data_IF_298250492516
#
_entry.id   IF_298250492516
#
_cell.length_a   1.000
_cell.length_b   1.000
_cell.length_c   1.000
_cell.angle_alpha   90.00
_cell.angle_beta   90.00
_cell.angle_gamma   90.00
#
_symmetry.space_group_name_H-M   'P 1'
#
loop_
_entity.id
_entity.type
_entity.pdbx_description
1 polymer ?
#
# COMPACT_ATOMS: atom_id res chain seq x y z
N UNK A 1 -12.19 -11.18 -51.75
CA UNK A 1 -12.15 -12.29 -52.44
C UNK A 1 -10.79 -12.78 -53.74
N UNK A 2 -10.27 -13.23 -53.22
CA UNK A 2 -9.06 -13.63 -54.62
C UNK A 2 -9.04 -15.58 -55.07
N UNK A 3 -9.63 -15.47 -56.20
CA UNK A 3 -9.94 -17.07 -56.34
C UNK A 3 -8.19 -17.40 -57.11
N UNK A 4 -7.96 -18.08 -57.56
CA UNK A 4 -6.85 -18.80 -57.48
C UNK A 4 -6.89 -19.83 -59.43
N UNK A 5 -6.49 -19.87 -60.11
CA UNK A 5 -6.86 -20.51 -61.26
C UNK A 5 -7.44 -21.93 -61.72
N UNK A 6 -6.99 -22.89 -60.54
CA UNK A 6 -7.85 -24.12 -59.61
C UNK A 6 -9.17 -24.12 -59.28
N UNK A 7 -9.75 -22.86 -59.10
CA UNK A 7 -10.92 -22.78 -58.41
C UNK A 7 -11.03 -23.15 -57.09
N UNK A 8 -10.30 -22.96 -56.17
CA UNK A 8 -10.34 -23.97 -54.70
C UNK A 8 -10.87 -22.18 -54.12
N UNK A 9 -11.89 -22.43 -53.41
CA UNK A 9 -11.96 -21.09 -52.21
C UNK A 9 -10.79 -21.54 -50.77
N UNK A 10 -10.10 -20.32 -50.95
CA UNK A 10 -9.14 -20.48 -49.58
C UNK A 10 -9.60 -19.25 -48.87
N UNK A 11 -10.28 -20.07 -47.68
CA UNK A 11 -10.99 -19.38 -46.45
C UNK A 11 -9.14 -18.94 -45.87
N UNK A 12 -8.86 -17.70 -46.13
CA UNK A 12 -8.17 -17.21 -45.34
C UNK A 12 -8.57 -16.99 -43.42
N UNK A 13 -8.08 -18.18 -42.91
CA UNK A 13 -8.57 -18.20 -41.22
C UNK A 13 -7.63 -17.18 -41.06
N UNK A 14 -7.97 -15.64 -41.16
CA UNK A 14 -7.55 -14.85 -39.95
C UNK A 14 -7.78 -14.96 -38.28
N UNK A 15 -6.82 -15.85 -37.69
CA UNK A 15 -6.79 -15.61 -36.40
C UNK A 15 -7.01 -14.49 -35.81
N UNK A 16 -8.32 -13.65 -34.77
CA UNK A 16 -7.96 -12.66 -34.27
C UNK A 16 -6.94 -12.80 -33.29
N UNK A 17 -5.98 -12.19 -33.73
CA UNK A 17 -4.41 -11.90 -32.60
C UNK A 17 -5.28 -11.06 -31.80
N UNK A 18 -6.01 -11.44 -30.82
CA UNK A 18 -6.63 -10.58 -29.67
C UNK A 18 -5.10 -9.81 -29.26
N UNK A 19 -5.15 -8.18 -30.01
CA UNK A 19 -4.06 -7.24 -28.85
C UNK A 19 -4.59 -7.07 -27.78
N UNK A 20 -4.29 -8.01 -26.60
CA UNK A 20 -4.41 -7.45 -25.68
C UNK A 20 -3.65 -5.98 -25.13
N UNK A 21 -4.88 -5.19 -25.50
CA UNK A 21 -4.12 -3.79 -25.07
C UNK A 21 -3.83 -3.38 -23.66
N UNK A 22 -2.53 -4.25 -22.99
CA UNK A 22 -2.18 -3.73 -22.24
C UNK A 22 -2.46 -1.87 -22.13
N UNK A 23 -3.31 -1.67 -20.72
CA UNK A 23 -3.20 -0.14 -20.48
C UNK A 23 -2.15 -0.09 -19.86
N UNK A 24 -1.23 1.12 -20.53
CA UNK A 24 -0.04 1.44 -19.88
C UNK A 24 -0.29 2.36 -18.27
N UNK A 25 0.12 1.94 -17.66
CA UNK A 25 0.47 2.99 -15.84
C UNK A 25 -0.09 4.32 -15.96
N UNK A 26 -0.92 4.95 -15.35
CA UNK A 26 -1.10 6.78 -15.33
C UNK A 26 -0.52 6.86 -13.87
N UNK A 27 0.36 7.84 -14.34
CA UNK A 27 1.02 8.69 -13.40
C UNK A 27 0.60 10.14 -13.20
N UNK A 28 0.41 10.49 -12.31
CA UNK A 28 -0.54 11.92 -11.93
C UNK A 28 0.32 12.63 -10.26
N UNK A 29 -0.28 13.20 -9.91
CA UNK A 29 -0.10 14.16 -9.04
C UNK A 29 -1.63 14.66 -7.95
N UNK A 30 -1.89 13.54 -6.97
CA UNK A 30 -2.61 13.97 -6.50
C UNK A 30 -2.47 15.62 -5.21
N UNK A 31 -4.14 16.14 -5.13
CA UNK A 31 -3.84 17.00 -3.87
C UNK A 31 -4.52 16.16 -2.52
N UNK A 32 -3.70 16.68 -1.77
CA UNK A 32 -4.47 15.79 -0.16
C UNK A 32 -5.40 17.03 0.48
N UNK A 33 -6.36 16.83 1.65
CA UNK A 33 -7.17 17.87 2.36
C UNK A 33 -6.50 18.94 2.52
N UNK A 34 -5.35 18.60 2.79
CA UNK A 34 -4.26 19.99 3.45
C UNK A 34 -3.37 20.69 2.40
N UNK A 35 -3.52 20.03 1.18
CA UNK A 35 -2.86 20.89 -0.01
C UNK A 35 -1.57 20.86 -0.58
N UNK A 36 -1.14 19.40 0.61
CA UNK A 36 -0.23 18.67 -0.37
C UNK A 36 -0.18 17.65 -1.35
N UNK A 37 0.93 18.27 -2.68
CA UNK A 37 0.80 17.42 -3.61
C UNK A 37 1.32 16.07 -3.32
N UNK A 38 1.10 14.86 -3.83
CA UNK A 38 1.75 13.13 -3.71
C UNK A 38 1.54 12.82 -5.56
N UNK A 39 2.88 12.09 -5.24
CA UNK A 39 3.39 11.77 -6.74
C UNK A 39 2.41 10.19 -6.72
N UNK A 40 1.52 9.69 -7.51
CA UNK A 40 1.12 8.59 -7.50
C UNK A 40 1.01 8.22 -8.81
N UNK A 41 0.71 6.57 -8.72
CA UNK A 41 0.87 5.85 -10.14
C UNK A 41 -0.36 4.98 -9.80
N UNK A 42 -1.32 4.88 -11.31
CA UNK A 42 -2.42 3.83 -10.87
C UNK A 42 -1.40 2.74 -11.81
N UNK A 43 -1.59 1.49 -11.89
CA UNK A 43 -1.07 0.05 -12.39
C UNK A 43 -2.81 -0.10 -12.75
N UNK A 44 -2.78 -0.75 -13.68
CA UNK A 44 -4.36 -1.77 -14.38
C UNK A 44 -3.84 -3.21 -13.98
N UNK A 45 -5.07 -4.12 -13.65
CA UNK A 45 -4.82 -5.45 -13.85
C UNK A 45 -3.69 -5.79 -14.97
N UNK A 46 -2.92 -6.97 -14.62
CA UNK A 46 -2.10 -7.48 -15.77
C UNK A 46 -3.14 -8.47 -16.17
N UNK A 47 -3.41 -8.92 -17.55
CA UNK A 47 -4.21 -9.79 -17.92
C UNK A 47 -3.51 -10.84 -17.99
N UNK A 48 -3.01 -11.75 -17.23
CA UNK A 48 -2.90 -13.26 -17.46
C UNK A 48 -4.14 -14.04 -17.64
N UNK A 49 -4.57 -13.65 -18.67
CA UNK A 49 -5.73 -15.06 -19.07
C UNK A 49 -5.95 -16.11 -18.26
N UNK A 50 -5.62 -16.10 -17.32
CA UNK A 50 -6.25 -18.18 -16.70
C UNK A 50 -7.56 -17.74 -16.42
N UNK A 51 -8.49 -18.83 -17.12
CA UNK A 51 -9.56 -19.22 -17.35
C UNK A 51 -10.68 -19.97 -15.87
N UNK A 52 -9.28 -19.93 -14.83
CA UNK A 52 -9.81 -20.55 -13.94
C UNK A 52 -10.33 -19.54 -12.25
N UNK A 53 -9.99 -17.97 -12.79
CA UNK A 53 -9.82 -17.03 -11.48
C UNK A 53 -10.68 -15.62 -12.63
N UNK A 54 -11.96 -15.38 -12.19
CA UNK A 54 -12.64 -13.60 -12.39
C UNK A 54 -11.41 -12.92 -11.63
N UNK A 55 -10.97 -12.31 -12.51
CA UNK A 55 -10.40 -11.19 -11.97
C UNK A 55 -11.31 -10.15 -11.59
N UNK A 56 -10.89 -9.59 -9.98
CA UNK A 56 -12.00 -8.83 -9.18
C UNK A 56 -11.69 -7.29 -10.23
N UNK A 57 -12.35 -7.14 -11.31
CA UNK A 57 -11.91 -5.66 -12.08
C UNK A 57 -12.08 -4.26 -11.74
N UNK A 58 -13.34 -4.77 -10.11
CA UNK A 58 -14.02 -3.96 -9.12
C UNK A 58 -13.04 -3.41 -7.73
N UNK A 59 -11.84 -4.47 -7.55
CA UNK A 59 -10.38 -4.57 -6.28
C UNK A 59 -9.24 -3.87 -7.28
N UNK A 60 -9.23 -3.48 -6.66
CA UNK A 60 -8.02 -1.72 -6.69
C UNK A 60 -7.18 -2.36 -5.03
N UNK A 61 -5.85 -2.32 -5.21
CA UNK A 61 -5.01 -2.17 -3.67
C UNK A 61 -4.26 -1.24 -3.70
N UNK A 62 -4.59 -0.04 -3.06
CA UNK A 62 -3.98 1.24 -2.16
C UNK A 62 -2.24 1.07 -1.32
N UNK A 63 -1.29 0.84 -2.05
CA UNK A 63 -0.22 0.25 -1.74
C UNK A 63 0.75 1.65 -0.98
N UNK A 64 0.82 1.51 0.36
CA UNK A 64 1.91 2.45 1.23
C UNK A 64 2.81 2.01 2.04
N UNK A 65 4.00 2.69 1.05
CA UNK A 65 5.59 1.95 0.82
C UNK A 65 5.95 2.62 2.32
N UNK A 66 7.34 1.74 3.11
CA UNK A 66 7.96 2.07 4.12
C UNK A 66 8.58 3.50 4.38
N UNK A 67 8.96 3.87 5.09
CA UNK A 67 10.11 5.22 5.24
C UNK A 67 11.39 5.07 4.77
N UNK A 68 11.40 6.44 3.79
CA UNK A 68 12.51 6.50 2.55
C UNK A 68 11.99 6.03 1.21
N UNK A 69 10.72 4.96 1.34
CA UNK A 69 10.45 4.46 0.11
C UNK A 69 9.70 5.52 -0.91
N UNK A 70 9.52 5.46 -2.33
CA UNK A 70 8.82 6.07 -3.35
C UNK A 70 8.31 5.12 -4.19
N UNK A 71 7.51 5.55 -5.55
CA UNK A 71 6.68 5.06 -6.52
C UNK A 71 7.78 4.13 -7.24
N UNK A 72 8.94 4.32 -7.16
CA UNK A 72 9.85 4.21 -8.25
C UNK A 72 10.60 2.98 -7.82
N UNK A 73 10.87 2.72 -6.45
CA UNK A 73 11.95 1.85 -5.60
C UNK A 73 11.21 0.19 -6.55
N UNK A 74 12.65 -0.57 -6.53
CA UNK A 74 12.66 -1.36 -7.02
C UNK A 74 11.70 -2.73 -6.39
N UNK A 75 11.78 -2.39 -4.94
CA UNK A 75 11.10 -3.26 -3.91
C UNK A 75 9.05 -2.83 -4.01
N UNK A 76 9.10 -1.57 -4.05
CA UNK A 76 7.93 -1.35 -4.40
C UNK A 76 7.41 -1.65 -5.39
N UNK A 77 7.64 -1.21 -6.49
CA UNK A 77 7.50 -1.67 -8.16
C UNK A 77 7.29 -3.79 -8.19
N UNK A 78 8.19 -4.53 -7.52
CA UNK A 78 7.73 -5.68 -7.10
C UNK A 78 6.45 -5.70 -6.87
N UNK A 79 6.47 -5.29 -5.30
CA UNK A 79 5.12 -5.44 -4.59
C UNK A 79 3.63 -5.28 -5.66
N UNK A 80 3.87 -4.16 -6.61
CA UNK A 80 3.12 -3.96 -7.21
C UNK A 80 2.54 -4.70 -8.28
N UNK A 81 3.68 -4.94 -8.86
CA UNK A 81 3.96 -6.13 -9.87
C UNK A 81 3.48 -7.70 -10.04
N UNK A 82 3.11 -7.73 -8.06
CA UNK A 82 2.61 -8.88 -7.97
C UNK A 82 0.99 -8.62 -7.85
N UNK A 83 0.34 -7.64 -7.50
CA UNK A 83 -0.61 -7.34 -6.89
C UNK A 83 -1.50 -7.24 -8.23
N UNK A 84 -0.77 -6.51 -9.19
CA UNK A 84 -1.84 -6.40 -10.80
C UNK A 84 -2.70 -7.63 -11.52
N UNK A 85 -1.54 -8.75 -10.77
CA UNK A 85 -2.33 -9.88 -10.70
C UNK A 85 -3.48 -10.45 -10.38
N UNK A 86 -4.04 -9.95 -8.91
CA UNK A 86 -5.47 -9.57 -8.78
C UNK A 86 -6.26 -8.79 -8.76
N UNK A 87 -5.74 -7.46 -9.19
CA UNK A 87 -6.32 -6.06 -9.12
C UNK A 87 -5.47 -5.34 -9.64
N UNK A 88 -6.17 -3.84 -9.81
CA UNK A 88 -5.54 -2.85 -10.22
C UNK A 88 -4.67 -2.26 -9.22
N UNK A 89 -3.59 -1.63 -8.92
CA UNK A 89 -3.01 -0.89 -7.93
C UNK A 89 -2.98 0.46 -8.06
N UNK A 90 -2.77 1.09 -7.42
CA UNK A 90 -2.65 2.80 -7.10
C UNK A 90 -1.63 2.65 -5.97
N UNK A 91 -0.28 2.91 -6.13
CA UNK A 91 0.94 3.53 -5.42
C UNK A 91 0.80 5.06 -5.32
N UNK A 92 1.41 5.53 -4.37
CA UNK A 92 2.09 7.04 -3.71
C UNK A 92 3.12 7.43 -3.44
N UNK A 93 3.96 8.23 -3.63
CA UNK A 93 4.84 8.53 -2.57
C UNK A 93 4.36 9.59 -1.56
N UNK A 94 4.51 9.07 -0.46
CA UNK A 94 4.09 9.73 0.92
C UNK A 94 4.80 11.13 0.87
N UNK A 95 4.04 12.20 1.66
CA UNK A 95 4.70 13.04 1.41
C UNK A 95 5.84 13.64 1.87
N UNK A 96 6.64 13.73 1.42
CA UNK A 96 8.24 14.38 1.44
C UNK A 96 9.26 13.31 1.43
N UNK A 97 8.48 12.64 0.56
CA UNK A 97 9.64 11.39 -0.10
C UNK A 97 9.01 11.61 -1.79
N UNK A 98 10.47 10.85 -2.49
CA UNK A 98 10.10 11.16 -3.81
C UNK A 98 10.14 12.68 -4.38
N UNK A 99 9.26 12.88 -5.26
CA UNK A 99 8.62 13.78 -6.29
C UNK A 99 7.49 14.33 -5.27
N UNK A 100 7.01 13.70 -4.19
CA UNK A 100 5.16 14.66 -3.34
C UNK A 100 6.18 15.66 -2.74
N UNK A 101 5.03 16.57 -3.02
CA UNK A 101 5.64 17.52 -1.95
C UNK A 101 5.41 17.51 0.09
N UNK A 102 5.59 18.65 0.69
CA UNK A 102 5.18 19.00 1.82
C UNK A 102 6.68 18.02 2.58
N UNK A 103 6.22 17.71 4.02
CA UNK A 103 7.62 16.88 4.42
C UNK A 103 6.62 16.35 5.32
N UNK A 104 7.37 14.64 5.94
CA UNK A 104 7.26 13.42 6.45
C UNK A 104 6.80 13.67 7.75
N UNK A 105 5.62 13.45 8.38
CA UNK A 105 5.81 13.37 10.05
C UNK A 105 5.78 12.56 10.41
N UNK A 106 5.96 11.05 9.39
CA UNK A 106 6.46 9.73 9.97
C UNK A 106 5.26 9.19 10.54
N UNK A 107 4.12 9.21 9.85
CA UNK A 107 3.35 8.45 10.20
C UNK A 107 2.31 9.33 10.97
N UNK A 108 2.05 10.45 11.19
CA UNK A 108 0.62 11.38 11.21
C UNK A 108 -0.01 11.76 10.07
N UNK A 109 0.75 12.72 9.68
CA UNK A 109 -0.17 13.42 8.46
C UNK A 109 -0.07 12.48 7.21
N UNK A 110 0.24 11.60 6.91
CA UNK A 110 0.08 10.50 6.08
C UNK A 110 -1.04 9.54 5.79
N UNK A 111 -2.20 9.76 6.71
CA UNK A 111 -3.29 9.08 6.34
C UNK A 111 -4.35 10.06 5.67
N UNK A 112 -3.36 11.46 5.42
CA UNK A 112 -4.34 12.29 3.90
C UNK A 112 -3.92 11.56 2.80
N UNK A 113 -2.23 11.46 2.58
CA UNK A 113 -1.43 11.15 1.19
C UNK A 113 -2.60 9.87 1.35
N UNK A 114 -2.68 8.54 1.95
CA UNK A 114 -3.38 7.52 1.98
C UNK A 114 -5.14 7.69 1.72
N UNK A 115 -5.63 8.66 2.20
CA UNK A 115 -7.21 9.17 2.12
C UNK A 115 -7.41 9.56 0.74
N UNK A 116 -6.35 10.24 0.24
CA UNK A 116 -6.23 11.01 -1.50
C UNK A 116 -6.22 9.78 -2.19
N UNK A 117 -5.23 8.94 -2.34
CA UNK A 117 -5.22 7.82 -2.93
C UNK A 117 -6.03 6.77 -3.08
N UNK A 118 -7.08 6.42 -1.91
CA UNK A 118 -7.93 5.87 -1.86
C UNK A 118 -9.51 6.38 -2.90
N UNK A 119 -9.70 7.85 -2.39
CA UNK A 119 -10.43 8.53 -2.91
C UNK A 119 -10.40 8.65 -4.58
N UNK A 120 -8.87 9.00 -5.00
CA UNK A 120 -8.58 8.53 -6.51
C UNK A 120 -8.90 7.37 -6.88
N UNK A 121 -8.77 6.02 -6.09
CA UNK A 121 -9.37 4.86 -6.69
C UNK A 121 -10.70 4.50 -6.62
N UNK A 122 -11.49 5.40 -6.02
CA UNK A 122 -12.76 5.08 -5.88
C UNK A 122 -13.09 5.97 -7.24
N UNK A 123 -12.78 7.21 -7.74
CA UNK A 123 -12.96 8.01 -8.52
C UNK A 123 -12.80 7.56 -9.61
N UNK A 124 -11.87 6.39 -10.04
CA UNK A 124 -11.34 5.68 -11.47
C UNK A 124 -12.93 4.61 -11.70
N UNK A 125 -13.52 4.33 -10.48
CA UNK A 125 -14.74 3.25 -10.60
C UNK A 125 -14.55 1.81 -9.43
N UNK A 126 -13.34 1.89 -8.69
CA UNK A 126 -13.34 0.69 -8.22
C UNK A 126 -14.11 0.55 -6.57
N UNK A 127 -14.83 -0.55 -6.48
CA UNK A 127 -15.77 -0.15 -5.79
C UNK A 127 -15.41 -1.33 -4.22
N UNK A 128 -14.36 -1.74 -4.88
CA UNK A 128 -13.54 -2.94 -4.01
C UNK A 128 -12.14 -1.90 -3.81
N UNK A 129 -11.73 -1.51 -1.97
CA UNK A 129 -10.52 -1.24 -1.73
C UNK A 129 -9.56 -2.06 -0.71
N UNK A 130 -8.38 -2.24 -1.18
CA UNK A 130 -7.54 -2.66 -0.45
C UNK A 130 -6.40 -2.36 -0.15
N UNK A 131 -6.33 -1.54 1.39
CA UNK A 131 -4.90 -0.32 1.34
C UNK A 131 -3.84 -1.52 1.74
N UNK A 132 -2.68 -1.59 1.62
CA UNK A 132 -1.11 -2.39 2.16
C UNK A 132 -0.75 -2.00 2.31
N UNK A 133 0.15 -1.89 3.38
CA UNK A 133 0.79 -0.85 4.19
C UNK A 133 2.01 -1.78 4.92
N UNK A 134 3.31 -1.00 4.26
CA UNK A 134 4.88 -1.67 4.98
C UNK A 134 5.46 -0.67 5.81
N UNK A 135 5.54 -1.07 6.93
CA UNK A 135 6.83 -0.71 8.05
C UNK A 135 5.70 1.28 8.63
N UNK A 136 6.27 2.04 8.15
CA UNK A 136 5.96 3.19 8.00
C UNK A 136 4.62 3.54 7.85
N UNK A 137 4.27 3.15 6.42
CA UNK A 137 3.50 2.75 5.51
C UNK A 137 2.03 1.51 5.90
N UNK A 138 2.03 0.67 6.59
CA UNK A 138 1.38 -0.37 8.12
C UNK A 138 1.24 0.43 9.09
N UNK A 139 1.92 1.46 9.55
CA UNK A 139 1.14 2.12 10.95
C UNK A 139 0.11 2.81 10.04
N UNK A 140 0.43 3.60 8.89
CA UNK A 140 -0.34 4.67 8.13
C UNK A 140 -2.11 4.02 7.75
N UNK A 141 -1.92 2.77 7.54
CA UNK A 141 -3.10 2.32 7.03
C UNK A 141 -4.01 1.96 8.31
N UNK A 142 -3.16 1.19 9.12
CA UNK A 142 -4.17 0.74 10.54
C UNK A 142 -4.58 2.18 11.31
N UNK A 143 -4.14 3.64 11.06
CA UNK A 143 -4.44 4.91 11.47
C UNK A 143 -5.83 5.19 10.72
N UNK A 144 -5.40 5.29 9.07
CA UNK A 144 -6.46 5.68 8.32
C UNK A 144 -7.93 4.82 8.28
N UNK A 145 -7.50 3.41 8.27
CA UNK A 145 -8.60 2.48 8.77
C UNK A 145 -9.30 2.62 9.51
N UNK A 146 -8.89 3.20 10.72
CA UNK A 146 -9.65 3.66 12.28
C UNK A 146 -10.16 5.26 12.13
N UNK A 147 -9.69 6.22 11.16
CA UNK A 147 -9.93 7.54 11.02
C UNK A 147 -11.14 7.55 9.68
N UNK A 148 -11.14 6.52 8.44
CA UNK A 148 -11.86 6.91 7.35
C UNK A 148 -12.77 5.66 7.48
N UNK A 149 -13.90 5.90 8.52
CA UNK A 149 -14.80 4.79 8.06
C UNK A 149 -15.86 4.72 7.47
N UNK A 150 -16.75 4.23 7.01
CA UNK A 150 -17.71 4.06 5.60
C UNK A 150 -18.62 4.94 6.59
N UNK A 151 -19.03 5.07 7.97
CA UNK A 151 -20.57 5.50 8.45
C UNK A 151 -19.70 7.19 8.49
N UNK A 152 -18.45 7.41 8.83
CA UNK A 152 -17.71 8.85 9.10
C UNK A 152 -18.52 9.67 8.05
N UNK A 153 -18.82 10.94 9.17
CA UNK A 153 -19.50 11.97 8.17
C UNK A 153 -18.39 12.30 7.65
N UNK A 154 -18.64 12.53 6.03
CA UNK A 154 -17.62 13.22 5.12
C UNK A 154 -16.81 12.89 4.19
N UNK A 155 -16.47 11.30 4.62
CA UNK A 155 -15.13 10.64 3.97
C UNK A 155 -15.79 9.82 3.02
N UNK A 156 -17.04 9.47 3.41
CA UNK A 156 -17.56 8.13 2.38
C UNK A 156 -16.50 7.62 1.32
N UNK A 157 -15.76 8.33 0.67
CA UNK A 157 -15.16 7.63 -0.92
C UNK A 157 -13.54 7.30 -0.25
N UNK A 158 -13.03 7.32 0.87
CA UNK A 158 -11.76 7.55 1.18
C UNK A 158 -11.20 6.24 2.32
N UNK A 159 -12.72 5.31 2.27
CA UNK A 159 -12.69 4.31 3.64
C UNK A 159 -12.00 2.87 2.64
N UNK A 160 -11.16 2.25 3.32
CA UNK A 160 -10.84 0.95 2.84
C UNK A 160 -11.80 -0.74 3.47
N UNK A 161 -11.58 -1.09 2.23
CA UNK A 161 -12.70 -2.53 2.59
C UNK A 161 -12.15 -3.53 3.12
N UNK A 162 -10.16 -3.61 3.32
CA UNK A 162 -9.42 -4.28 3.51
C UNK A 162 -8.40 -3.30 4.28
N UNK A 163 -7.94 -4.20 4.98
CA UNK A 163 -6.67 -3.63 5.60
C UNK A 163 -5.53 -4.65 5.88
N UNK A 164 -4.21 -4.78 5.35
CA UNK A 164 -3.31 -5.19 5.72
C UNK A 164 -1.78 -4.80 5.98
N UNK A 165 -1.90 -4.60 6.75
CA UNK A 165 -0.49 -3.97 7.69
C UNK A 165 0.85 -5.21 8.05
N UNK A 166 1.85 -4.92 7.08
CA UNK A 166 3.15 -5.39 7.19
C UNK A 166 4.32 -4.75 7.75
N UNK A 167 4.84 -6.00 8.82
CA UNK A 167 5.99 -5.21 9.71
C UNK A 167 5.91 -3.64 10.38
N UNK A 168 4.48 -3.24 10.83
CA UNK A 168 3.86 -2.26 11.56
C UNK A 168 4.72 -1.88 12.20
N UNK A 169 5.19 -0.92 13.13
CA UNK A 169 5.23 -0.60 14.83
C UNK A 169 3.46 -0.87 15.48
N UNK A 170 3.86 -1.32 16.68
CA UNK A 170 2.26 -0.71 17.55
C UNK A 170 2.44 0.18 18.37
N UNK A 171 3.17 0.95 18.48
CA UNK A 171 3.85 2.10 19.54
C UNK A 171 4.71 2.61 18.92
N UNK A 172 4.29 4.15 19.40
CA UNK A 172 5.29 5.54 18.89
C UNK A 172 6.91 5.19 19.63
N UNK A 173 7.51 6.03 19.26
CA UNK A 173 9.09 6.39 19.83
C UNK A 173 9.68 5.01 20.56
N UNK A 174 9.37 3.71 19.73
CA UNK A 174 10.06 2.57 20.41
C UNK A 174 11.42 2.99 20.05
N UNK A 175 12.27 2.61 20.76
CA UNK A 175 13.83 2.49 20.20
C UNK A 175 14.91 1.13 21.22
N UNK A 176 13.86 0.08 21.20
CA UNK A 176 14.33 -1.40 21.31
C UNK A 176 15.17 -1.37 20.98
N UNK A 177 15.66 -1.38 19.31
CA UNK A 177 16.72 -1.99 18.39
C UNK A 177 17.68 -1.30 17.81
N UNK A 178 18.69 -1.26 17.80
CA UNK A 178 19.65 -0.50 16.35
C UNK A 178 18.95 0.32 15.45
N UNK A 179 18.59 -0.62 14.67
CA UNK A 179 17.90 0.24 13.81
C UNK A 179 16.99 1.44 13.92
N UNK A 180 16.01 1.17 14.65
CA UNK A 180 14.78 1.97 15.02
C UNK A 180 15.26 3.10 16.22
N UNK A 181 16.85 2.69 17.05
CA UNK A 181 17.39 4.32 17.33
C UNK A 181 18.50 5.00 16.06
N UNK A 182 19.06 4.37 14.88
CA UNK A 182 19.35 4.82 13.54
C UNK A 182 18.41 5.93 13.18
N UNK A 183 17.25 5.41 12.77
CA UNK A 183 15.82 5.88 12.37
C UNK A 183 15.05 7.48 13.16
N UNK A 184 15.29 7.24 14.63
CA UNK A 184 15.16 8.30 15.30
C UNK A 184 16.28 9.61 15.32
N UNK A 185 17.29 9.46 14.95
CA UNK A 185 18.36 9.66 15.08
C UNK A 185 17.93 10.60 13.52
N UNK A 186 17.77 10.08 12.42
CA UNK A 186 17.43 10.62 11.35
C UNK A 186 16.06 11.36 10.95
N UNK A 187 15.39 11.19 11.79
CA UNK A 187 14.10 12.19 12.20
C UNK A 187 14.11 12.85 13.48
N UNK A 188 14.64 13.11 14.63
CA UNK A 188 15.11 13.76 15.11
C UNK A 188 16.00 15.07 15.35
N UNK A 189 17.35 14.54 14.41
CA UNK A 189 18.80 15.16 14.57
C UNK A 189 18.38 16.28 13.36
N UNK A 190 19.19 17.33 13.65
CA UNK A 190 18.77 18.35 12.55
C UNK A 190 20.08 17.05 10.72
N UNK A 191 21.44 16.83 11.63
CA UNK A 191 22.16 16.16 10.51
C UNK A 191 21.45 15.10 10.35
N UNK A 192 20.79 14.18 11.04
CA UNK A 192 20.02 13.32 10.35
C UNK A 192 18.62 13.60 9.31
N UNK A 193 18.40 14.52 9.47
CA UNK A 193 17.48 15.47 8.58
C UNK A 193 18.01 15.60 7.25
N UNK A 194 19.29 16.13 7.18
CA UNK A 194 20.06 16.34 6.22
C UNK A 194 20.44 15.22 5.37
N UNK A 195 20.74 14.42 5.95
CA UNK A 195 21.21 12.67 5.51
C UNK A 195 19.81 12.47 4.80
N UNK A 196 18.91 12.13 5.26
CA UNK A 196 17.58 12.33 5.15
C UNK A 196 16.83 12.88 3.72
N UNK A 197 17.34 13.97 3.57
CA UNK A 197 16.74 14.89 2.66
C UNK A 197 17.99 14.30 1.43
N UNK A 198 19.10 14.61 1.38
CA UNK A 198 20.41 14.03 0.31
C UNK A 198 20.92 12.74 0.03
N UNK A 199 20.62 11.89 1.06
CA UNK A 199 20.71 10.65 1.00
C UNK A 199 19.75 9.26 0.19
N UNK A 200 18.35 9.88 1.35
CA UNK A 200 17.30 9.00 0.89
C UNK A 200 16.20 9.69 0.25
N UNK A 201 16.22 10.96 -0.32
CA UNK A 201 15.34 11.96 -0.62
C UNK A 201 14.17 12.24 0.02
N UNK A 202 14.23 11.85 1.30
CA UNK A 202 13.17 12.09 2.04
C UNK A 202 12.95 13.71 3.33
N UNK A 203 12.33 14.55 2.91
CA UNK A 203 12.19 15.41 3.65
C UNK A 203 11.61 15.60 4.77
N UNK A 204 12.10 15.44 5.73
CA UNK A 204 11.43 15.08 7.38
C UNK A 204 10.42 16.85 7.94
N UNK A 205 9.49 16.77 8.48
CA UNK A 205 9.03 17.44 9.32
C UNK A 205 9.85 17.72 10.21
N UNK A 206 10.08 19.62 10.96
CA UNK A 206 11.15 19.13 11.96
C UNK A 206 10.17 19.73 13.23
N UNK A 207 9.54 19.99 13.54
CA UNK A 207 8.51 20.19 14.39
C UNK A 207 7.80 18.21 15.35
N UNK A 208 7.33 18.57 16.25
CA UNK A 208 7.60 17.67 17.13
C UNK A 208 5.42 17.40 16.62
N UNK A 209 5.10 16.17 17.41
CA UNK A 209 3.16 15.80 17.19
C UNK A 209 2.88 16.58 18.33
N UNK A 210 2.17 17.68 18.23
CA UNK A 210 1.13 17.98 18.75
C UNK A 210 -0.25 18.74 18.25
N UNK A 211 -1.25 17.81 18.91
CA UNK A 211 -0.98 16.70 20.09
C UNK A 211 -0.39 15.41 19.01
N UNK A 212 0.10 14.37 20.31
CA UNK A 212 0.42 13.10 19.64
C UNK A 212 -0.28 12.12 19.03
N UNK A 213 -0.21 11.94 18.03
CA UNK A 213 -1.24 10.77 17.37
C UNK A 213 -1.77 9.91 18.24
N UNK A 214 -2.83 8.90 18.44
CA UNK A 214 -2.93 7.53 18.82
C UNK A 214 -2.19 6.86 17.87
N UNK A 215 -1.50 5.61 18.53
CA UNK A 215 -0.99 5.27 18.01
C UNK A 215 -1.46 3.80 17.55
N UNK A 216 -0.46 2.95 16.30
CA UNK A 216 -1.30 2.16 16.02
C UNK A 216 -1.89 1.44 16.26
N UNK A 217 -1.50 0.75 17.79
CA UNK A 217 -2.26 -0.33 18.57
C UNK A 217 -3.44 0.28 18.82
N UNK A 218 -3.08 1.35 19.19
CA UNK A 218 -4.75 2.34 19.88
C UNK A 218 -5.72 2.78 18.73
N UNK A 219 -5.40 2.77 17.62
CA UNK A 219 -6.12 2.73 16.45
C UNK A 219 -6.67 1.76 15.79
N UNK A 220 -6.27 0.10 15.93
CA UNK A 220 -6.96 -0.90 15.73
C UNK A 220 -8.00 -1.10 16.46
N UNK A 221 -8.69 -0.79 17.70
CA UNK A 221 -9.79 -1.08 17.72
C UNK A 221 -10.74 -0.44 17.12
N UNK A 222 -10.38 1.22 16.71
CA UNK A 222 -11.33 1.73 15.67
C UNK A 222 -11.76 1.36 14.22
N UNK A 223 -11.00 0.01 14.02
CA UNK A 223 -10.93 -0.60 12.84
C UNK A 223 -12.15 -1.31 11.93
N UNK A 224 -12.42 -1.82 13.58
CA UNK A 224 -13.95 -2.93 13.49
C UNK A 224 -15.07 -2.13 12.49
N UNK A 225 -15.90 -2.98 12.11
CA UNK A 225 -15.56 -4.45 11.40
C UNK A 225 -15.02 -4.49 10.11
N UNK A 226 -14.12 -3.70 9.22
CA UNK A 226 -13.23 -3.89 8.83
C UNK A 226 -12.42 -4.89 8.50
N UNK A 227 -12.03 -5.99 7.80
CA UNK A 227 -11.16 -7.35 8.17
C UNK A 227 -9.58 -6.55 7.89
N UNK A 228 -8.55 -6.77 8.94
CA UNK A 228 -7.47 -6.65 9.21
C UNK A 228 -6.58 -8.05 9.12
N UNK A 229 -6.12 -7.80 8.19
CA UNK A 229 -4.39 -8.64 8.33
C UNK A 229 -3.34 -7.84 8.62
N UNK A 230 -2.60 -8.64 9.81
CA UNK A 230 -1.38 -8.26 10.35
C UNK A 230 -0.20 -9.56 10.17
N UNK A 231 0.90 -8.93 9.19
CA UNK A 231 1.84 -10.15 8.92
C UNK A 231 3.09 -9.63 9.11
N UNK A 232 3.99 -9.97 10.10
CA UNK A 232 5.24 -9.69 10.15
C UNK A 232 6.27 -10.82 10.20
N UNK A 233 7.60 -10.41 9.92
CA UNK A 233 8.59 -11.68 9.95
C UNK A 233 8.73 -11.78 11.51
N UNK A 234 9.28 -12.96 11.55
CA UNK A 234 10.03 -13.33 12.70
C UNK A 234 11.87 -13.23 12.72
N UNK A 235 12.23 -12.85 11.94
CA UNK A 235 13.35 -12.41 11.93
C UNK A 235 13.69 -10.79 11.71
N UNK A 236 12.54 -9.92 11.93
CA UNK A 236 12.32 -8.43 12.00
C UNK A 236 13.10 -7.98 12.89
N UNK A 237 14.59 -6.92 12.57
CA UNK A 237 15.63 -6.35 13.07
C UNK A 237 14.89 -5.10 13.59
N UNK A 238 13.85 -4.71 12.75
CA UNK A 238 13.60 -3.42 13.42
C UNK A 238 12.38 -3.63 14.74
N UNK A 239 11.34 -4.36 14.73
CA UNK A 239 10.34 -4.67 15.50
C UNK A 239 10.30 -5.91 16.01
N UNK A 240 10.32 -6.29 17.30
CA UNK A 240 10.00 -7.50 17.64
C UNK A 240 8.99 -8.11 17.66
N UNK A 241 8.36 -9.67 18.08
CA UNK A 241 7.36 -10.14 18.10
C UNK A 241 6.35 -9.38 18.97
N UNK A 242 6.34 -8.93 20.32
CA UNK A 242 5.64 -8.07 20.48
C UNK A 242 4.70 -6.96 19.78
N UNK A 243 5.66 -6.61 18.86
CA UNK A 243 4.84 -5.57 18.24
C UNK A 243 3.20 -6.28 17.68
N UNK A 244 3.40 -7.19 16.32
CA UNK A 244 2.14 -7.64 15.82
C UNK A 244 1.49 -8.35 16.73
N UNK A 245 1.79 -8.70 17.67
CA UNK A 245 0.76 -10.02 18.82
C UNK A 245 -0.13 -8.64 19.78
N UNK A 246 0.63 -7.29 19.98
CA UNK A 246 0.27 -6.47 20.23
C UNK A 246 -1.22 -6.07 19.38
N UNK A 247 -0.94 -5.52 18.36
CA UNK A 247 -1.67 -5.44 17.41
C UNK A 247 -2.89 -6.18 16.83
N UNK A 248 -2.62 -7.32 16.69
CA UNK A 248 -3.44 -8.93 17.24
C UNK A 248 -3.94 -8.74 18.03
N UNK A 249 -3.83 -8.93 19.26
CA UNK A 249 -4.77 -8.77 20.63
C UNK A 249 -5.76 -7.02 20.60
N UNK A 250 -4.81 -6.29 20.30
CA UNK A 250 -6.13 -4.85 20.11
C UNK A 250 -7.12 -5.32 18.71
N UNK A 251 -6.76 -6.29 17.92
CA UNK A 251 -7.89 -6.29 16.71
C UNK A 251 -9.03 -7.54 17.21
N UNK A 252 -8.68 -8.51 18.17
CA UNK A 252 -9.62 -9.36 18.44
C UNK A 252 -10.05 -9.95 17.16
N UNK A 253 -11.48 -10.55 17.45
CA UNK A 253 -12.15 -11.34 16.02
C UNK A 253 -11.99 -10.84 14.53
N UNK A 254 -12.29 -9.18 14.12
CA UNK A 254 -11.84 -8.71 13.00
C UNK A 254 -10.37 -8.38 12.67
N UNK A 255 -9.52 -9.24 13.40
CA UNK A 255 -8.06 -9.51 12.50
C UNK A 255 -7.29 -10.80 12.65
N UNK A 256 -6.44 -10.81 11.92
CA UNK A 256 -5.45 -12.17 11.59
C UNK A 256 -4.29 -11.85 11.70
N UNK A 257 -3.43 -12.89 11.97
CA UNK A 257 -1.97 -12.48 12.67
C UNK A 257 -0.97 -13.89 11.53
N UNK A 258 -0.44 -13.32 10.77
CA UNK A 258 0.34 -14.12 10.16
C UNK A 258 2.21 -13.84 10.61
N UNK A 259 2.69 -14.58 10.87
CA UNK A 259 4.08 -14.63 11.59
C UNK A 259 4.90 -15.44 10.05
N UNK A 260 5.95 -14.69 9.46
CA UNK A 260 6.30 -14.97 8.30
C UNK A 260 7.76 -15.60 8.56
N UNK A 261 8.78 -16.76 7.92
CA UNK A 261 10.00 -16.73 8.01
C UNK A 261 10.61 -15.70 7.39
N UNK A 262 10.50 -14.13 7.73
CA UNK A 262 11.09 -12.95 6.60
C UNK A 262 11.37 -12.31 7.84
N UNK A 263 12.45 -10.89 6.68
CA UNK A 263 12.86 -10.25 7.64
C UNK A 263 11.91 -8.46 7.71
N UNK A 264 12.54 -7.14 7.51
CA UNK A 264 11.11 -6.51 7.21
C UNK A 264 10.99 -6.19 6.26
N UNK A 265 9.69 -5.56 6.39
CA UNK A 265 8.83 -5.00 5.28
C UNK A 265 9.12 -5.48 3.78
N UNK A 266 8.77 -4.29 2.78
CA UNK A 266 8.38 -4.97 1.02
C UNK A 266 9.70 -5.16 1.05
N UNK A 267 11.06 -4.84 1.80
CA UNK A 267 12.22 -5.43 1.05
C UNK A 267 12.45 -7.17 1.51
N UNK A 268 11.79 -7.93 2.47
CA UNK A 268 12.05 -8.90 2.91
C UNK A 268 10.80 -10.15 2.55
N UNK A 269 9.66 -9.66 1.91
CA UNK A 269 8.52 -9.95 1.39
C UNK A 269 8.17 -10.67 0.36
N UNK A 270 8.60 -12.34 0.11
CA UNK A 270 8.72 -12.75 -0.74
C UNK A 270 7.14 -12.33 -1.41
N UNK A 271 7.45 -13.38 -2.89
CA UNK A 271 6.05 -13.25 -4.04
C UNK A 271 5.50 -14.27 -3.54
N UNK A 272 5.53 -14.99 -3.10
CA UNK A 272 4.35 -16.35 -2.64
C UNK A 272 3.87 -15.69 -1.37
N UNK A 273 4.32 -14.71 -0.45
CA UNK A 273 3.74 -14.06 0.74
C UNK A 273 2.76 -13.06 0.11
N UNK A 274 3.22 -12.31 -1.03
CA UNK A 274 2.44 -11.44 -1.75
C UNK A 274 0.83 -12.10 -2.50
N UNK A 275 1.23 -12.84 -3.04
CA UNK A 275 0.33 -13.70 -3.72
C UNK A 275 -0.79 -14.35 -2.60
N UNK A 276 -0.30 -14.93 -1.58
CA UNK A 276 -1.44 -15.06 -0.41
C UNK A 276 -2.01 -13.73 0.31
N UNK A 277 -1.02 -12.67 0.58
CA UNK A 277 -2.04 -11.33 0.64
C UNK A 277 -2.71 -10.90 -0.58
N UNK A 278 -2.69 -11.33 -1.89
CA UNK A 278 -3.31 -10.61 -2.53
C UNK A 278 -4.65 -11.54 -3.01
N UNK A 279 -4.61 -12.69 -2.16
CA UNK A 279 -5.59 -14.00 -2.12
C UNK A 279 -6.78 -13.64 -0.78
N UNK A 280 -6.19 -13.54 -0.27
CA UNK A 280 -6.69 -12.73 1.19
C UNK A 280 -7.40 -11.48 1.21
N UNK A 281 -6.84 -10.26 0.63
CA UNK A 281 -7.46 -9.20 0.38
C UNK A 281 -8.59 -8.92 -0.93
N UNK A 282 -8.82 -9.94 -2.09
CA UNK A 282 -9.67 -10.06 -2.85
C UNK A 282 -10.81 -10.61 -2.21
N UNK A 283 -10.44 -11.91 -0.88
CA UNK A 283 -11.41 -12.51 -0.46
C UNK A 283 -11.75 -11.44 0.53
N UNK A 284 -11.59 -10.60 1.56
CA UNK A 284 -11.77 -10.09 2.85
C UNK A 284 -12.54 -8.44 1.83
N UNK A 285 -12.28 -8.19 0.53
CA UNK A 285 -12.93 -6.89 0.63
C UNK A 285 -14.32 -6.73 -0.10
N UNK A 286 -14.75 -8.11 -0.29
CA UNK A 286 -15.81 -8.28 -0.81
C UNK A 286 -17.10 -9.13 -0.52
#
# INVERSE_FOLDING_TARGET
MSIDPAGRVVRSTVSPHSETRRHAPIRTFLHTDDGVTIDSVYDPPSFVYEASRPLARDLVFVVAHGFTGDVDRPHVRRVVNTFTRYGAVVTFSFRGHGASGGRSTVGDREVLDLAAAVSWARGLGHTRVATVGFSMGGSVVLRHAALYRPEADGHTDAHADAVVSVSAPARWYYRGTAPMRRLHWLVTRPAGRLVSRYGFRTRIHHRDWDPVPLSPVESVPGIAPTPLLIVHGDRDGYFPLDHPRMLAEAAGDHGELWIEPMGHAEHAVGDELLDRIGDWAGTAAG
#
